data_IF_277801654876
#
_entry.id   IF_277801654876
#
_cell.length_a   1.000
_cell.length_b   1.000
_cell.length_c   1.000
_cell.angle_alpha   90.00
_cell.angle_beta   90.00
_cell.angle_gamma   90.00
#
_symmetry.space_group_name_H-M   'P 1'
#
loop_
_entity.id
_entity.type
_entity.pdbx_description
1 polymer ?
#
# COMPACT_ATOMS: atom_id res chain seq x y z
N UNK A 1 -14.00 18.00 -1.35
CA UNK A 1 -13.23 18.72 -0.24
C UNK A 1 -11.94 17.63 -0.44
N UNK A 2 -11.27 18.03 -1.03
CA UNK A 2 -10.19 17.33 -1.82
C UNK A 2 -9.10 17.08 -0.16
N UNK A 3 -9.06 15.53 -0.33
CA UNK A 3 -8.28 14.47 0.76
C UNK A 3 -6.93 14.47 0.39
N UNK A 4 -5.84 14.78 1.32
CA UNK A 4 -4.41 14.09 0.93
C UNK A 4 -4.62 13.13 1.29
N UNK A 5 -3.93 11.86 0.23
CA UNK A 5 -3.10 10.83 0.85
C UNK A 5 -1.41 10.95 0.76
N UNK A 6 -0.94 9.95 1.28
CA UNK A 6 0.36 9.65 1.49
C UNK A 6 0.50 8.08 1.39
N UNK A 7 1.96 7.59 0.91
CA UNK A 7 2.26 6.07 0.72
C UNK A 7 3.97 6.73 1.20
N UNK A 8 3.92 6.22 2.53
CA UNK A 8 5.57 6.09 3.18
C UNK A 8 6.17 4.58 3.12
N UNK A 9 7.20 4.83 2.35
CA UNK A 9 8.22 3.54 2.08
C UNK A 9 9.14 3.26 2.87
N UNK A 10 9.12 2.66 3.92
CA UNK A 10 10.26 2.22 4.57
C UNK A 10 11.47 1.06 4.23
N UNK A 11 12.43 1.26 3.51
CA UNK A 11 13.64 0.54 3.72
C UNK A 11 14.75 0.58 4.66
N UNK A 12 15.65 -0.33 4.94
CA UNK A 12 16.70 -0.59 6.08
C UNK A 12 17.15 1.02 6.15
N UNK A 13 17.85 1.48 5.11
CA UNK A 13 18.49 2.71 5.06
C UNK A 13 17.91 4.23 4.65
N UNK A 14 16.61 4.24 3.90
CA UNK A 14 15.70 5.00 2.97
C UNK A 14 14.32 4.92 3.42
N UNK A 15 13.90 6.15 3.81
CA UNK A 15 12.49 6.48 3.33
C UNK A 15 12.33 7.34 2.43
N UNK A 16 11.50 6.80 1.56
CA UNK A 16 10.42 7.51 0.45
C UNK A 16 8.77 7.75 0.59
N UNK A 17 8.58 9.00 0.45
CA UNK A 17 7.04 9.48 0.63
C UNK A 17 6.62 9.78 -0.63
N UNK A 18 5.80 9.42 -1.14
CA UNK A 18 4.48 9.92 -1.98
C UNK A 18 3.47 10.79 -1.87
N UNK A 19 3.22 11.46 -2.05
CA UNK A 19 1.40 12.04 -1.60
C UNK A 19 1.19 13.14 -2.71
N UNK A 20 -0.33 13.35 -2.64
CA UNK A 20 -0.93 13.80 -3.83
C UNK A 20 -2.53 14.05 -2.83
N UNK A 21 -3.59 14.39 -3.68
CA UNK A 21 -4.93 14.77 -3.34
C UNK A 21 -5.86 14.33 -4.15
N UNK A 22 -7.00 13.66 -3.44
CA UNK A 22 -7.70 13.30 -4.39
C UNK A 22 -9.15 13.86 -4.07
N UNK A 23 -10.16 13.69 -4.78
CA UNK A 23 -11.55 14.81 -4.99
C UNK A 23 -12.41 14.12 -3.24
N UNK A 24 -12.59 12.74 -2.57
CA UNK A 24 -12.97 12.60 -1.24
C UNK A 24 -12.00 11.42 -0.88
N UNK A 25 -12.75 11.63 0.58
CA UNK A 25 -11.81 10.27 1.41
C UNK A 25 -11.78 8.45 0.40
N UNK A 26 -12.61 8.34 -0.30
CA UNK A 26 -12.76 7.18 -0.68
C UNK A 26 -11.76 7.16 -2.10
N UNK A 27 -11.90 8.00 -2.76
CA UNK A 27 -11.25 8.41 -3.95
C UNK A 27 -9.40 8.11 -3.31
N UNK A 28 -9.18 8.84 -2.35
CA UNK A 28 -8.00 9.12 -1.71
C UNK A 28 -7.50 7.58 -1.08
N UNK A 29 -8.31 6.78 -0.70
CA UNK A 29 -7.98 5.60 -0.05
C UNK A 29 -7.47 4.73 -1.24
N UNK A 30 -8.75 4.93 -2.32
CA UNK A 30 -8.45 3.82 -3.73
C UNK A 30 -7.13 4.51 -4.45
N UNK A 31 -6.74 5.72 -4.33
CA UNK A 31 -5.47 6.35 -5.06
C UNK A 31 -4.13 5.60 -4.40
N UNK A 32 -4.37 5.61 -2.85
CA UNK A 32 -3.24 5.29 -2.00
C UNK A 32 -2.69 3.56 -2.18
N UNK A 33 -3.77 2.83 -2.39
CA UNK A 33 -3.64 1.61 -2.61
C UNK A 33 -3.06 1.24 -4.07
N UNK A 34 -3.53 1.52 -5.12
CA UNK A 34 -3.36 1.58 -6.14
C UNK A 34 -1.29 1.81 -6.17
N UNK A 35 -1.13 2.70 -5.41
CA UNK A 35 0.33 3.11 -5.55
C UNK A 35 0.77 2.69 -4.66
N UNK A 36 0.46 1.84 -3.50
CA UNK A 36 1.26 0.83 -3.04
C UNK A 36 1.67 -0.69 -3.57
N UNK A 37 0.15 -0.76 -4.82
CA UNK A 37 0.68 -2.33 -5.14
C UNK A 37 1.42 -1.85 -6.65
N UNK A 38 1.64 -1.13 -6.74
CA UNK A 38 2.70 -0.46 -8.10
C UNK A 38 4.07 -0.61 -7.23
N UNK A 39 3.81 -0.24 -6.12
CA UNK A 39 5.56 0.21 -5.56
C UNK A 39 5.69 -1.29 -4.78
N UNK A 40 4.88 -2.15 -4.67
CA UNK A 40 5.10 -3.45 -4.30
C UNK A 40 5.51 -4.57 -5.90
N UNK A 41 4.61 -3.94 -6.82
CA UNK A 41 5.44 -4.77 -8.06
C UNK A 41 6.85 -4.39 -8.34
N UNK A 42 6.91 -3.04 -8.51
CA UNK A 42 8.21 -2.87 -8.71
C UNK A 42 9.25 -3.11 -7.97
N UNK A 43 9.10 -3.31 -6.71
CA UNK A 43 10.04 -3.73 -5.70
C UNK A 43 10.33 -5.66 -5.67
N UNK A 44 9.25 -6.53 -6.16
CA UNK A 44 9.03 -7.61 -7.04
C UNK A 44 10.12 -8.00 -8.13
N UNK A 45 9.61 -6.80 -8.90
CA UNK A 45 10.97 -7.06 -10.39
C UNK A 45 11.88 -6.71 -10.44
N UNK A 46 12.46 -5.51 -8.98
CA UNK A 46 14.01 -5.06 -8.73
C UNK A 46 14.42 -6.41 -8.03
N UNK A 47 13.65 -7.46 -7.41
CA UNK A 47 14.32 -8.53 -6.61
C UNK A 47 14.51 -7.22 -5.42
N UNK A 48 14.01 -6.46 -4.80
CA UNK A 48 14.71 -6.03 -3.67
C UNK A 48 15.17 -6.78 -2.58
N UNK A 49 16.34 -7.19 -1.94
CA UNK A 49 16.90 -7.91 -0.70
C UNK A 49 16.25 -7.73 0.31
N UNK A 50 15.72 -6.71 0.80
CA UNK A 50 15.10 -6.10 1.80
C UNK A 50 13.52 -5.96 2.04
N UNK A 51 13.32 -6.00 3.34
CA UNK A 51 11.60 -6.00 3.34
C UNK A 51 10.75 -4.78 3.42
N UNK A 52 10.41 -4.29 2.48
CA UNK A 52 10.03 -2.75 2.99
C UNK A 52 8.46 -2.61 3.71
N UNK A 53 8.45 -1.93 4.23
CA UNK A 53 7.46 -1.30 5.59
C UNK A 53 6.83 -0.36 4.43
N UNK A 54 5.58 -0.51 4.12
CA UNK A 54 4.39 0.18 3.21
C UNK A 54 3.43 0.74 4.67
N UNK A 55 3.39 2.10 4.81
CA UNK A 55 2.54 3.05 5.16
C UNK A 55 1.55 3.89 4.49
N UNK A 56 0.01 3.74 4.68
CA UNK A 56 -0.45 3.96 3.92
C UNK A 56 -1.39 5.14 4.38
N UNK A 57 -1.60 6.23 3.85
CA UNK A 57 -2.25 7.43 4.64
C UNK A 57 -3.87 8.05 4.08
N UNK A 58 -4.51 7.97 4.48
CA UNK A 58 -5.63 9.39 3.71
C UNK A 58 -6.39 10.31 4.76
N UNK A 59 -6.60 11.39 4.55
CA UNK A 59 -7.21 12.42 5.65
C UNK A 59 -6.36 12.44 6.58
N UNK A 60 -4.85 11.84 6.84
CA UNK A 60 -4.32 11.91 8.19
C UNK A 60 -4.67 10.31 8.99
N UNK A 61 -5.39 9.76 8.79
CA UNK A 61 -5.83 8.63 9.46
C UNK A 61 -4.88 7.35 8.41
N UNK A 62 -5.08 6.52 9.17
CA UNK A 62 -4.39 5.27 8.76
C UNK A 62 -4.65 4.22 7.78
N UNK A 63 -4.44 3.88 6.91
CA UNK A 63 -5.19 2.77 5.93
C UNK A 63 -5.11 1.82 6.47
N UNK A 64 -3.53 1.49 6.07
CA UNK A 64 -2.82 0.07 6.52
C UNK A 64 -1.55 0.76 6.33
N UNK A 65 -1.07 -0.68 7.55
CA UNK A 65 0.61 -0.85 7.62
C UNK A 65 0.90 -2.16 7.27
N UNK A 66 1.56 -2.36 6.19
CA UNK A 66 2.04 -3.73 5.63
C UNK A 66 3.88 -3.99 5.77
N UNK A 67 4.08 -4.81 6.33
CA UNK A 67 5.49 -5.37 6.08
C UNK A 67 5.69 -6.34 5.18
N UNK A 68 6.79 -6.64 4.20
CA UNK A 68 6.91 -7.31 3.37
C UNK A 68 7.68 -8.64 3.77
N UNK A 69 6.45 -9.79 4.37
CA UNK A 69 6.87 -10.74 4.82
C UNK A 69 8.24 -11.44 4.31
N UNK A 70 8.70 -13.30 4.27
CA UNK A 70 9.88 -13.60 3.39
C UNK A 70 8.68 -15.07 3.07
N UNK A 71 9.16 -15.34 1.75
CA UNK A 71 8.71 -16.70 1.13
C UNK A 71 9.75 -18.00 1.54
N UNK A 72 9.26 -19.11 1.50
CA UNK A 72 9.60 -20.19 1.38
C UNK A 72 11.02 -20.23 1.40
N UNK A 73 12.09 -19.51 0.15
CA UNK A 73 13.22 -19.37 -0.13
C UNK A 73 13.82 -18.24 1.04
N UNK A 74 13.48 -17.39 1.78
CA UNK A 74 13.91 -16.37 2.35
C UNK A 74 14.10 -14.89 1.84
N UNK A 75 13.41 -15.02 0.57
CA UNK A 75 13.31 -14.16 -0.38
C UNK A 75 12.05 -12.79 -0.04
N UNK A 76 12.08 -11.73 0.02
CA UNK A 76 11.03 -10.66 0.25
C UNK A 76 9.95 -10.73 -0.64
N UNK A 77 8.91 -11.84 0.14
CA UNK A 77 6.99 -12.21 -0.63
C UNK A 77 6.71 -10.89 -0.55
N UNK A 78 6.64 -10.15 -2.17
CA UNK A 78 6.37 -9.23 -2.44
C UNK A 78 5.08 -9.31 -3.43
N UNK A 79 4.61 -10.77 -3.57
CA UNK A 79 3.60 -11.49 -4.24
C UNK A 79 2.32 -11.21 -3.27
N UNK A 80 2.63 -11.46 -1.86
CA UNK A 80 1.76 -11.30 -0.72
C UNK A 80 1.33 -10.69 -0.20
N UNK A 81 2.34 -9.85 -0.41
CA UNK A 81 2.38 -8.42 0.17
C UNK A 81 0.95 -7.52 -0.77
N UNK A 82 1.24 -7.82 -2.29
CA UNK A 82 0.28 -7.50 -2.94
C UNK A 82 -0.84 -7.83 -2.83
N UNK A 83 -1.07 -9.25 -2.93
CA UNK A 83 -2.00 -9.96 -2.46
C UNK A 83 -2.80 -9.56 -1.47
N UNK A 84 -2.20 -8.75 -0.50
CA UNK A 84 -2.82 -8.46 1.13
C UNK A 84 -3.92 -6.67 0.79
N UNK A 85 -3.01 -6.18 -0.27
CA UNK A 85 -3.54 -4.91 -0.73
C UNK A 85 -5.03 -4.90 -1.73
N UNK A 86 -5.14 -5.92 -2.62
CA UNK A 86 -6.12 -6.39 -3.52
C UNK A 86 -6.93 -7.22 -2.60
N UNK A 87 -6.81 -7.50 -1.33
CA UNK A 87 -7.91 -8.17 0.03
C UNK A 87 -8.69 -7.32 0.69
N UNK A 88 -7.61 -5.81 0.95
CA UNK A 88 -8.07 -4.73 1.50
C UNK A 88 -9.09 -3.40 0.51
N UNK A 89 -8.74 -3.79 -0.30
CA UNK A 89 -9.89 -3.14 -1.90
C UNK A 89 -11.22 -3.89 -2.04
N UNK A 90 -10.80 -5.36 -2.19
CA UNK A 90 -12.08 -5.93 -2.02
C UNK A 90 -12.95 -6.04 -0.97
N UNK A 91 -12.26 -6.12 0.28
CA UNK A 91 -13.36 -5.97 1.24
C UNK A 91 -14.05 -4.86 1.83
N UNK A 92 -13.38 -3.87 1.21
CA UNK A 92 -14.22 -2.27 1.15
C UNK A 92 -15.11 -1.78 0.13
N UNK A 93 -14.89 -2.53 -1.29
CA UNK A 93 -15.91 -2.49 -2.07
C UNK A 93 -17.10 -3.44 -1.53
N UNK A 94 -17.03 -4.64 -0.66
CA UNK A 94 -17.92 -5.62 -0.09
C UNK A 94 -18.76 -4.87 1.08
N UNK A 95 -18.07 -3.92 1.69
CA UNK A 95 -18.47 -3.10 3.01
C UNK A 95 -19.67 -1.98 2.44
N UNK A 96 -19.43 -1.17 1.24
CA UNK A 96 -19.25 -0.34 0.47
C UNK A 96 -21.22 -0.51 -0.10
N UNK A 97 -21.00 -1.81 0.06
CA UNK A 97 -22.57 -2.26 -0.81
C UNK A 97 -23.73 -2.28 0.56
N UNK A 98 -24.52 -1.30 0.37
CA UNK A 98 -26.00 -1.25 1.29
C UNK A 98 -26.70 -3.01 1.43
N UNK A 99 -27.32 -3.17 2.29
CA UNK A 99 -28.49 -3.92 2.19
C UNK A 99 -29.66 -3.06 2.48
#
# INVERSE_FOLDING_TARGET
MTVTWSLTTTITDRVDTIFDTAEDHDAAVTAVLAVALDAMHAAGVRQLPQTPRYELRADGGLVALIQTGTDDAGCPDHAEAASMIQRIEVARTFSASPR
#
